data_IF_657635457103
#
_entry.id   IF_657635457103
#
_cell.length_a   1.000
_cell.length_b   1.000
_cell.length_c   1.000
_cell.angle_alpha   90.00
_cell.angle_beta   90.00
_cell.angle_gamma   90.00
#
_symmetry.space_group_name_H-M   'P 1'
#
loop_
_entity.id
_entity.type
_entity.pdbx_description
1 polymer ?
#
# COMPACT_ATOMS: atom_id res chain seq x y z
N UNK A 1 -17.13 31.27 6.07
CA UNK A 1 -16.39 29.67 6.28
C UNK A 1 -15.74 29.87 7.91
N UNK A 2 -16.47 28.52 7.72
CA UNK A 2 -16.34 27.77 9.69
C UNK A 2 -14.50 27.83 9.70
N UNK A 3 -14.30 28.20 11.02
CA UNK A 3 -12.69 27.88 11.44
C UNK A 3 -12.41 26.34 10.90
N UNK A 4 -11.50 25.78 10.82
CA UNK A 4 -10.46 24.57 10.51
C UNK A 4 -10.96 24.03 12.08
N UNK A 5 -11.14 22.77 12.15
CA UNK A 5 -10.81 21.61 13.58
C UNK A 5 -12.05 22.26 14.46
N UNK A 6 -13.53 23.09 13.73
CA UNK A 6 -14.11 23.23 14.73
C UNK A 6 -15.16 21.92 14.96
N UNK A 7 -15.01 20.94 15.13
CA UNK A 7 -15.51 19.63 15.57
C UNK A 7 -14.86 18.96 16.45
N UNK A 8 -13.28 19.84 16.64
CA UNK A 8 -12.41 19.26 18.07
C UNK A 8 -12.95 19.92 19.06
N UNK A 9 -12.83 19.66 20.33
CA UNK A 9 -12.65 20.60 21.43
C UNK A 9 -11.06 21.01 21.67
N UNK A 10 -10.41 21.36 21.31
CA UNK A 10 -9.36 21.57 21.32
C UNK A 10 -8.22 21.31 20.07
N UNK A 11 -7.52 22.07 19.96
CA UNK A 11 -6.32 22.03 18.61
C UNK A 11 -5.38 20.71 18.82
N UNK A 12 -5.06 20.73 20.13
CA UNK A 12 -4.26 19.11 20.49
C UNK A 12 -4.55 18.15 20.46
N UNK A 13 -6.02 17.89 20.40
CA UNK A 13 -6.74 17.01 20.33
C UNK A 13 -6.44 16.06 18.48
N UNK A 14 -5.79 16.95 17.57
CA UNK A 14 -5.75 16.63 16.28
C UNK A 14 -4.36 15.14 16.95
N UNK A 15 -3.41 16.02 17.47
CA UNK A 15 -2.43 14.75 17.89
C UNK A 15 -2.59 13.77 18.49
N UNK A 16 -3.42 13.88 19.50
CA UNK A 16 -3.97 13.00 20.38
C UNK A 16 -4.60 11.48 19.64
N UNK A 17 -5.66 12.11 18.91
CA UNK A 17 -6.69 11.33 17.71
C UNK A 17 -5.83 10.78 16.77
N UNK A 18 -4.21 11.88 16.86
CA UNK A 18 -3.93 11.05 15.27
C UNK A 18 -3.72 9.24 14.80
N UNK A 19 -4.36 8.50 14.18
CA UNK A 19 -4.22 7.39 13.92
C UNK A 19 -3.14 6.84 12.91
N UNK A 20 -2.91 5.85 12.63
CA UNK A 20 -1.84 5.20 11.22
C UNK A 20 -2.38 5.00 9.96
N UNK A 21 -3.70 4.63 10.38
CA UNK A 21 -4.59 4.81 9.33
C UNK A 21 -4.63 6.08 8.16
N UNK A 22 -3.96 7.02 8.53
CA UNK A 22 -4.29 8.49 7.71
C UNK A 22 -3.08 8.55 6.52
N UNK A 23 -2.08 7.32 6.62
CA UNK A 23 -1.02 6.98 5.74
C UNK A 23 -1.57 5.61 4.87
N UNK A 24 -3.33 5.75 5.26
CA UNK A 24 -3.50 5.17 3.79
C UNK A 24 -3.68 5.78 2.48
N UNK A 25 -3.42 7.70 3.21
CA UNK A 25 -3.67 8.90 2.13
C UNK A 25 -2.75 8.96 1.21
N UNK A 26 -1.52 8.71 1.64
CA UNK A 26 -0.07 8.98 1.52
C UNK A 26 0.08 7.72 0.52
N UNK A 27 0.16 6.43 0.98
CA UNK A 27 -0.14 5.23 0.18
C UNK A 27 -0.63 5.17 -1.21
N UNK A 28 -1.78 5.64 -0.93
CA UNK A 28 -3.00 5.94 -2.27
C UNK A 28 -2.39 7.45 -2.64
N UNK A 29 -2.13 8.48 -2.52
CA UNK A 29 -1.60 9.45 -3.19
C UNK A 29 -0.44 9.50 -4.04
N UNK A 30 0.49 8.75 -3.51
CA UNK A 30 1.99 8.06 -3.94
C UNK A 30 2.21 6.77 -5.26
N UNK A 31 0.55 5.82 -5.16
CA UNK A 31 0.59 5.04 -5.94
C UNK A 31 0.07 5.64 -7.56
N UNK A 32 -0.86 6.76 -7.09
CA UNK A 32 -1.76 7.65 -8.29
C UNK A 32 -0.55 8.05 -9.01
N UNK A 33 0.70 9.04 -8.39
CA UNK A 33 1.56 9.63 -8.96
C UNK A 33 2.44 8.92 -9.77
N UNK A 34 2.75 7.39 -9.83
CA UNK A 34 3.26 6.18 -10.30
C UNK A 34 2.17 6.27 -11.67
N UNK A 35 1.21 5.88 -11.43
CA UNK A 35 0.41 5.35 -12.46
C UNK A 35 0.11 6.32 -13.96
N UNK A 36 0.26 7.97 -13.11
CA UNK A 36 -0.10 8.74 -14.24
C UNK A 36 1.27 9.12 -15.30
N UNK A 37 2.69 8.60 -14.82
CA UNK A 37 3.91 8.11 -16.05
C UNK A 37 3.14 7.25 -16.75
N UNK A 38 2.47 6.34 -16.42
CA UNK A 38 2.17 5.12 -17.45
C UNK A 38 1.51 5.24 -18.53
N UNK A 39 0.55 6.08 -18.49
CA UNK A 39 -0.72 6.64 -19.32
C UNK A 39 0.01 7.06 -20.61
N UNK A 40 -0.23 7.20 -21.84
CA UNK A 40 0.43 6.72 -22.65
C UNK A 40 0.17 7.79 -24.00
N UNK A 41 -0.82 8.70 -23.24
CA UNK A 41 -1.04 10.60 -23.33
C UNK A 41 -0.62 11.69 -23.04
N UNK A 42 -0.91 12.56 -23.41
CA UNK A 42 -0.60 14.14 -22.49
C UNK A 42 0.88 13.57 -21.84
N UNK A 43 1.86 13.26 -22.47
CA UNK A 43 3.00 12.31 -21.28
C UNK A 43 3.69 13.82 -20.45
N UNK A 44 3.97 14.61 -21.22
CA UNK A 44 4.90 15.76 -20.58
C UNK A 44 4.24 16.58 -19.33
N UNK A 45 2.56 16.60 -19.71
CA UNK A 45 2.09 17.20 -18.65
C UNK A 45 1.12 15.92 -17.60
N UNK A 46 1.19 14.91 -17.91
CA UNK A 46 1.40 13.59 -16.84
C UNK A 46 2.62 13.59 -15.77
N UNK A 47 3.61 13.87 -16.70
CA UNK A 47 4.69 13.29 -16.32
C UNK A 47 5.24 14.67 -14.84
N UNK A 48 4.26 16.20 -15.21
CA UNK A 48 4.61 17.16 -14.64
C UNK A 48 3.66 16.65 -13.37
N UNK A 49 2.47 16.79 -13.94
CA UNK A 49 1.24 16.69 -12.47
C UNK A 49 1.77 15.60 -11.89
N UNK A 50 2.41 14.32 -11.89
CA UNK A 50 2.72 12.95 -11.22
C UNK A 50 4.03 13.78 -10.08
N UNK A 51 5.62 14.24 -10.28
CA UNK A 51 5.81 14.72 -9.93
C UNK A 51 5.37 16.04 -9.02
N UNK A 52 4.77 16.90 -9.64
CA UNK A 52 4.02 18.09 -8.36
C UNK A 52 3.04 17.05 -7.28
N UNK A 53 2.72 15.80 -7.44
CA UNK A 53 1.77 14.76 -6.63
C UNK A 53 2.57 14.13 -5.46
N UNK A 54 4.09 13.55 -6.29
CA UNK A 54 4.84 12.89 -5.13
C UNK A 54 5.03 13.89 -4.48
N UNK A 55 5.86 14.90 -5.30
CA UNK A 55 6.22 16.17 -4.07
C UNK A 55 5.35 16.27 -2.72
N UNK A 56 4.08 16.58 -3.21
CA UNK A 56 3.10 16.70 -2.40
C UNK A 56 3.04 15.54 -1.31
N UNK A 57 3.08 14.22 -1.76
CA UNK A 57 3.04 13.27 -0.75
C UNK A 57 4.29 13.22 0.44
N UNK A 58 5.54 13.52 -0.37
CA UNK A 58 6.51 13.82 0.92
C UNK A 58 6.45 14.58 2.00
N UNK A 59 5.96 15.97 1.00
CA UNK A 59 4.99 17.01 2.26
C UNK A 59 3.92 16.12 3.14
N UNK A 60 3.22 15.23 2.63
CA UNK A 60 1.83 14.76 3.41
C UNK A 60 2.33 13.46 4.25
N UNK A 61 3.37 12.67 4.02
CA UNK A 61 3.99 11.57 4.64
C UNK A 61 5.05 12.11 5.88
N UNK A 62 5.63 13.25 5.60
CA UNK A 62 6.52 13.93 6.94
C UNK A 62 5.71 14.62 8.15
N UNK A 63 4.51 15.13 7.86
CA UNK A 63 3.76 16.21 8.32
C UNK A 63 2.80 15.07 9.33
N UNK A 64 2.48 13.47 9.01
CA UNK A 64 1.86 12.79 8.94
C UNK A 64 2.72 11.71 10.22
N UNK A 65 3.62 11.78 9.56
CA UNK A 65 5.61 10.81 10.38
C UNK A 65 5.83 12.02 11.91
N UNK A 66 5.85 13.03 11.52
CA UNK A 66 5.82 14.46 12.78
C UNK A 66 4.16 14.30 13.69
N UNK A 67 3.34 14.19 13.19
CA UNK A 67 1.84 14.11 14.07
C UNK A 67 1.58 12.81 14.68
N UNK A 68 1.95 11.92 14.18
CA UNK A 68 2.53 10.52 14.67
C UNK A 68 3.64 10.66 15.88
N UNK A 69 4.87 10.63 15.34
CA UNK A 69 5.53 10.89 16.65
C UNK A 69 5.24 11.87 17.68
N UNK A 70 4.69 12.83 17.48
CA UNK A 70 3.97 13.76 18.40
C UNK A 70 3.47 13.07 19.30
N UNK A 71 1.99 12.32 18.78
CA UNK A 71 0.99 11.77 19.71
C UNK A 71 2.04 10.65 20.31
N UNK A 72 3.25 9.85 20.40
CA UNK A 72 4.18 8.63 20.51
C UNK A 72 4.73 9.30 21.95
N UNK A 73 5.29 10.66 21.62
CA UNK A 73 6.11 11.53 22.76
C UNK A 73 5.13 12.39 24.02
N UNK A 74 4.15 12.73 23.24
CA UNK A 74 3.27 13.66 24.38
C UNK A 74 2.17 12.64 25.07
N UNK A 75 1.71 11.97 24.40
CA UNK A 75 0.36 10.92 24.66
C UNK A 75 0.84 9.08 24.62
N UNK A 76 2.01 8.76 25.24
CA UNK A 76 2.63 7.88 25.35
C UNK A 76 2.03 6.44 25.66
N UNK A 77 1.35 6.67 27.00
CA UNK A 77 0.06 6.03 27.54
C UNK A 77 -0.74 5.54 26.31
N UNK A 78 -1.39 6.31 25.44
CA UNK A 78 -2.56 6.18 24.95
C UNK A 78 -2.12 5.66 23.86
N UNK A 79 -0.79 6.22 23.03
CA UNK A 79 -0.60 5.52 21.98
C UNK A 79 -0.11 3.96 22.21
N UNK A 80 0.47 3.45 22.81
CA UNK A 80 0.94 1.91 23.36
C UNK A 80 -0.74 1.03 23.35
N UNK A 81 -1.60 1.95 23.49
CA UNK A 81 -2.77 0.70 23.13
C UNK A 81 -3.29 0.40 22.02
N UNK A 82 -2.33 0.85 20.81
CA UNK A 82 -2.46 0.79 19.23
C UNK A 82 -2.37 -1.51 19.33
N UNK A 83 -1.33 -1.67 20.01
CA UNK A 83 -0.99 -2.85 20.17
C UNK A 83 -1.85 -3.73 20.63
N UNK A 84 -2.85 -3.05 21.51
CA UNK A 84 -4.00 -3.94 22.01
C UNK A 84 -5.11 -4.03 21.69
N UNK A 85 -5.40 -3.18 20.01
CA UNK A 85 -6.41 -3.24 19.79
C UNK A 85 -6.27 -3.75 18.56
N UNK A 86 -7.20 -4.74 18.00
CA UNK A 86 -7.60 -5.50 17.02
C UNK A 86 -7.03 -5.15 15.47
N UNK A 87 -7.96 -4.40 15.56
CA UNK A 87 -8.14 -3.38 14.15
C UNK A 87 -7.15 -2.25 13.64
N UNK A 88 -6.50 -1.64 14.75
CA UNK A 88 -5.85 -0.31 14.63
C UNK A 88 -4.77 -0.88 14.81
N UNK A 89 -3.87 -1.73 15.05
CA UNK A 89 -2.70 -2.26 14.89
C UNK A 89 -2.22 -2.63 13.44
N UNK A 90 -3.29 -3.37 12.84
CA UNK A 90 -3.24 -3.50 11.50
C UNK A 90 -2.85 -2.86 10.54
N UNK A 91 -3.17 -1.23 10.97
CA UNK A 91 -3.06 -0.20 10.36
C UNK A 91 -1.31 0.40 10.06
N UNK A 92 -0.48 0.13 11.50
CA UNK A 92 1.06 0.17 11.00
C UNK A 92 1.50 -0.39 9.77
N UNK A 93 0.70 -1.42 9.35
CA UNK A 93 1.83 -1.91 8.13
C UNK A 93 1.36 -0.52 6.28
N UNK A 94 0.42 0.36 7.05
CA UNK A 94 0.45 1.90 5.88
C UNK A 94 1.36 2.41 5.99
N UNK A 95 2.64 2.85 6.84
CA UNK A 95 3.35 3.02 7.28
C UNK A 95 4.74 2.83 6.20
N UNK A 96 5.05 1.64 6.36
CA UNK A 96 6.35 1.33 5.11
C UNK A 96 5.83 1.66 3.74
N UNK A 97 4.34 1.30 3.51
CA UNK A 97 3.70 1.11 2.26
C UNK A 97 4.22 2.46 1.67
N UNK A 98 3.19 3.26 2.58
CA UNK A 98 3.05 4.91 2.41
C UNK A 98 4.60 5.20 1.91
N UNK A 99 5.68 5.22 2.68
CA UNK A 99 7.27 5.34 2.71
C UNK A 99 7.75 4.36 0.95
N UNK A 100 7.29 3.33 0.97
CA UNK A 100 7.96 2.55 -0.45
C UNK A 100 7.32 3.51 -1.23
N UNK A 101 6.30 4.42 -1.49
CA UNK A 101 5.34 5.19 -2.76
C UNK A 101 6.43 5.83 -3.08
N UNK A 102 7.06 6.78 -1.77
CA UNK A 102 8.26 7.72 -1.49
C UNK A 102 9.38 7.45 -2.66
N UNK A 103 10.02 6.51 -2.05
CA UNK A 103 10.96 5.62 -2.42
C UNK A 103 11.16 5.86 -3.66
N UNK A 104 9.82 4.91 -4.12
CA UNK A 104 9.92 4.37 -5.69
C UNK A 104 9.49 5.97 -6.77
N UNK A 105 9.12 6.75 -5.98
CA UNK A 105 9.08 8.00 -6.78
C UNK A 105 10.75 8.69 -7.14
N UNK A 106 11.31 8.86 -5.99
CA UNK A 106 12.62 9.06 -5.99
C UNK A 106 13.56 8.21 -7.20
N UNK A 107 13.21 7.35 -7.15
CA UNK A 107 13.91 6.79 -8.81
C UNK A 107 12.90 6.87 -10.10
N UNK A 108 11.45 7.20 -9.93
CA UNK A 108 11.14 7.48 -11.38
C UNK A 108 11.24 9.48 -11.57
N UNK A 109 11.34 10.11 -10.28
CA UNK A 109 10.90 11.05 -10.90
C UNK A 109 12.44 12.15 -10.49
N UNK A 110 12.96 11.71 -9.16
CA UNK A 110 13.63 12.56 -8.04
C UNK A 110 15.29 12.07 -9.33
N UNK A 111 15.64 11.32 -9.68
CA UNK A 111 17.20 11.11 -11.13
C UNK A 111 16.87 12.44 -11.62
N UNK A 112 15.87 12.93 -12.85
CA UNK A 112 15.59 13.71 -13.39
C UNK A 112 15.66 15.46 -12.28
N UNK A 113 15.53 15.17 -11.38
CA UNK A 113 15.32 16.43 -10.57
C UNK A 113 16.96 17.26 -10.07
N UNK A 114 16.89 16.18 -9.06
CA UNK A 114 17.86 15.66 -8.39
C UNK A 114 19.23 15.01 -8.41
N UNK A 115 19.56 14.59 -9.67
CA UNK A 115 20.56 13.58 -10.27
C UNK A 115 20.53 12.15 -9.27
N UNK A 116 21.92 12.17 -9.22
CA UNK A 116 22.11 11.07 -9.24
C UNK A 116 21.97 9.98 -7.33
N UNK A 117 22.15 11.66 -6.59
CA UNK A 117 21.73 11.47 -5.19
C UNK A 117 20.14 10.81 -4.68
N UNK A 118 19.36 11.15 -5.96
CA UNK A 118 17.83 10.51 -5.04
C UNK A 118 18.43 8.96 -5.25
N UNK A 119 19.04 8.45 -6.16
CA UNK A 119 19.43 6.83 -5.77
C UNK A 119 19.74 6.75 -4.52
N UNK A 120 20.69 7.33 -4.25
CA UNK A 120 21.08 7.09 -3.13
C UNK A 120 20.00 7.32 -1.83
N UNK A 121 19.56 8.76 -1.71
CA UNK A 121 18.43 8.89 -1.08
C UNK A 121 17.21 7.13 -1.83
N UNK A 122 16.95 6.71 -2.20
CA UNK A 122 16.27 5.95 -2.36
C UNK A 122 16.30 4.35 -1.52
N UNK A 123 17.52 4.00 -1.72
CA UNK A 123 18.52 3.59 -1.04
C UNK A 123 18.42 3.50 0.32
N UNK A 124 18.84 4.26 0.99
CA UNK A 124 18.71 4.70 2.41
C UNK A 124 17.32 4.86 3.01
N UNK A 125 16.49 4.92 2.54
CA UNK A 125 14.42 4.57 2.47
C UNK A 125 13.95 3.43 2.76
N UNK A 126 15.24 2.34 1.54
CA UNK A 126 14.19 1.33 0.97
C UNK A 126 15.77 0.38 2.19
N UNK A 127 16.17 0.31 3.34
CA UNK A 127 16.59 -0.20 4.09
C UNK A 127 15.23 0.17 5.41
N UNK A 128 15.24 1.69 5.93
CA UNK A 128 14.27 1.50 6.32
C UNK A 128 13.06 1.60 6.09
N UNK A 129 12.80 0.91 5.05
CA UNK A 129 11.15 0.46 4.96
C UNK A 129 11.07 -0.69 5.01
N UNK A 130 12.24 -1.73 4.96
CA UNK A 130 12.55 -3.39 4.90
C UNK A 130 12.44 -3.28 6.24
N UNK A 131 13.02 -2.80 6.93
CA UNK A 131 13.35 -3.04 8.81
C UNK A 131 12.10 -2.54 9.31
N UNK A 132 11.42 -1.43 9.16
CA UNK A 132 9.67 -1.38 9.16
C UNK A 132 8.95 -2.36 8.91
N UNK A 133 9.04 -2.91 7.46
CA UNK A 133 8.06 -3.69 7.25
C UNK A 133 7.74 -5.31 7.99
N UNK A 134 9.65 -5.81 7.77
CA UNK A 134 9.66 -6.80 8.59
C UNK A 134 9.81 -6.83 10.10
N UNK A 135 9.60 -5.63 10.61
CA UNK A 135 9.50 -5.13 12.14
C UNK A 135 7.75 -5.18 12.35
N UNK A 136 7.09 -4.86 11.50
CA UNK A 136 5.49 -4.64 11.21
C UNK A 136 5.06 -6.15 11.39
N UNK A 137 5.89 -7.01 9.84
CA UNK A 137 4.88 -8.78 9.30
C UNK A 137 4.98 -9.47 10.72
N UNK A 138 5.92 -9.37 11.63
CA UNK A 138 6.01 -9.95 13.04
C UNK A 138 5.73 -9.87 14.20
N UNK A 139 6.01 -8.13 14.49
CA UNK A 139 5.10 -7.63 15.98
C UNK A 139 3.77 -7.88 15.72
N UNK A 140 3.46 -7.12 14.50
CA UNK A 140 1.86 -7.12 14.71
C UNK A 140 0.97 -8.27 14.66
N UNK A 141 1.25 -9.44 13.66
CA UNK A 141 0.89 -10.45 14.00
C UNK A 141 0.81 -11.06 15.82
N UNK A 142 2.12 -11.17 15.87
CA UNK A 142 2.18 -11.59 17.22
C UNK A 142 1.63 -11.15 18.12
N UNK A 143 1.14 -9.96 18.37
CA UNK A 143 0.61 -9.22 19.09
C UNK A 143 -1.23 -9.32 19.22
N UNK A 144 -1.66 -9.94 17.73
CA UNK A 144 -2.71 -10.66 17.55
C UNK A 144 -3.20 -12.20 18.02
N UNK A 145 -1.94 -12.80 17.91
CA UNK A 145 -1.98 -13.86 18.86
C UNK A 145 -2.01 -14.42 20.65
N UNK A 146 -0.91 -13.28 20.78
CA UNK A 146 -0.72 -13.01 22.38
C UNK A 146 -1.92 -11.99 23.10
N UNK A 147 -2.07 -11.14 22.46
CA UNK A 147 -2.66 -10.04 23.76
C UNK A 147 -4.09 -9.48 23.47
N UNK A 148 -4.52 -10.21 21.96
CA UNK A 148 -5.93 -9.39 21.08
C UNK A 148 -6.74 -10.74 21.16
N UNK A 149 -7.89 -9.85 20.95
CA UNK A 149 -9.18 -11.18 21.33
C UNK A 149 -10.13 -10.95 19.78
N UNK A 150 -9.80 -11.70 18.50
CA UNK A 150 -10.06 -11.78 17.46
C UNK A 150 -11.58 -13.18 17.12
N UNK A 151 -12.09 -12.61 16.06
CA UNK A 151 -13.53 -13.19 16.09
C UNK A 151 -13.57 -13.36 14.46
N UNK A 152 -14.31 -14.62 13.85
CA UNK A 152 -14.01 -15.07 12.12
C UNK A 152 -15.07 -13.95 12.06
N UNK A 153 -16.28 -14.11 12.59
CA UNK A 153 -17.14 -13.30 11.89
C UNK A 153 -16.65 -11.63 11.65
N UNK A 154 -15.89 -10.93 12.62
CA UNK A 154 -15.77 -9.86 12.66
C UNK A 154 -14.39 -9.30 11.48
N UNK A 155 -13.52 -10.64 10.67
CA UNK A 155 -12.76 -10.62 10.24
C UNK A 155 -13.03 -9.69 8.57
N UNK A 156 -11.80 -9.10 8.23
CA UNK A 156 -12.17 -8.51 7.22
C UNK A 156 -10.73 -8.00 6.55
N UNK A 157 -10.16 -8.15 5.11
CA UNK A 157 -9.48 -7.79 4.38
C UNK A 157 -8.41 -6.79 4.85
N UNK A 158 -8.69 -6.02 5.88
CA UNK A 158 -7.61 -5.21 6.65
C UNK A 158 -6.18 -5.75 7.44
N UNK A 159 -6.76 -7.34 7.86
CA UNK A 159 -5.96 -8.25 8.55
C UNK A 159 -5.02 -8.60 7.02
N UNK A 160 -4.75 -8.20 6.22
CA UNK A 160 -4.04 -7.86 5.40
C UNK A 160 -2.70 -6.86 5.37
N UNK A 161 -2.97 -5.70 5.96
CA UNK A 161 -2.15 -4.37 6.09
C UNK A 161 -0.70 -4.74 6.42
N UNK A 162 -0.47 -5.77 7.79
CA UNK A 162 0.82 -5.82 8.11
C UNK A 162 1.75 -6.81 7.30
N UNK A 163 1.56 -7.50 6.56
CA UNK A 163 2.21 -8.42 5.70
C UNK A 163 2.64 -8.18 4.21
N UNK A 164 1.12 -6.96 3.86
CA UNK A 164 1.78 -6.74 2.71
C UNK A 164 2.89 -5.42 2.49
N UNK A 165 2.95 -5.07 3.64
CA UNK A 165 4.46 -3.95 3.59
C UNK A 165 5.68 -4.46 2.93
N UNK A 166 6.14 -5.56 3.23
CA UNK A 166 6.86 -6.61 2.96
C UNK A 166 7.31 -7.16 1.56
N UNK A 167 5.98 -7.46 0.56
CA UNK A 167 6.34 -7.82 -1.04
C UNK A 167 6.24 -6.32 -1.59
N UNK A 168 5.56 -5.09 -0.99
CA UNK A 168 5.94 -3.46 -1.68
C UNK A 168 7.54 -3.34 -1.60
N UNK A 169 8.36 -3.54 -0.49
CA UNK A 169 9.46 -3.52 -0.16
C UNK A 169 10.36 -4.31 -1.20
N UNK A 170 9.76 -5.51 -1.23
CA UNK A 170 10.28 -6.11 -2.50
C UNK A 170 9.98 -5.52 -4.11
N UNK A 171 8.82 -5.09 -4.29
CA UNK A 171 8.78 -4.63 -5.44
C UNK A 171 9.30 -3.79 -5.66
N UNK A 172 9.94 -2.30 -4.62
CA UNK A 172 10.77 -1.17 -4.67
C UNK A 172 12.04 -2.10 -5.04
N UNK A 173 12.70 -3.12 -4.28
CA UNK A 173 13.99 -3.68 -4.73
C UNK A 173 14.29 -4.06 -5.85
N UNK A 174 13.03 -4.40 -6.85
CA UNK A 174 13.70 -4.29 -8.24
C UNK A 174 13.20 -3.11 -8.96
N UNK A 175 12.57 -2.40 -8.40
CA UNK A 175 13.23 -1.21 -9.06
C UNK A 175 14.61 -0.15 -9.09
N UNK A 176 14.92 -0.04 -7.64
CA UNK A 176 16.18 0.05 -7.32
C UNK A 176 17.36 -0.34 -8.01
N UNK A 177 17.36 -1.83 -7.81
CA UNK A 177 18.14 -2.89 -8.36
C UNK A 177 18.60 -2.27 -10.21
N UNK A 178 17.39 -1.63 -10.34
CA UNK A 178 17.72 -1.07 -11.92
C UNK A 178 18.67 -0.27 -12.11
N UNK A 179 18.64 0.99 -11.26
CA UNK A 179 19.60 2.38 -11.27
C UNK A 179 21.16 1.65 -10.54
N UNK A 180 21.51 0.39 -10.10
CA UNK A 180 22.51 0.04 -9.38
C UNK A 180 23.58 -0.65 -10.23
N UNK A 181 24.89 -0.54 -10.22
CA UNK A 181 25.43 -1.83 -11.06
C UNK A 181 25.57 -2.64 -10.62
N UNK A 182 25.77 -3.64 -11.55
CA UNK A 182 24.86 -5.25 -11.83
C UNK A 182 26.37 -5.37 -10.92
N UNK A 183 26.11 -5.19 -9.38
CA UNK A 183 27.62 -6.50 -8.57
C UNK A 183 26.76 -7.20 -8.14
N UNK A 184 27.39 -7.39 -6.95
CA UNK A 184 27.72 -8.51 -5.81
C UNK A 184 26.56 -7.65 -5.18
N UNK A 185 26.35 -6.91 -4.71
CA UNK A 185 25.48 -5.97 -4.34
C UNK A 185 24.14 -5.90 -4.31
N UNK A 186 24.34 -5.79 -5.63
CA UNK A 186 22.59 -5.53 -6.72
C UNK A 186 22.02 -7.30 -6.48
N UNK A 187 22.49 -8.04 -6.50
CA UNK A 187 22.42 -9.19 -6.20
C UNK A 187 21.94 -10.25 -4.95
N UNK A 188 22.58 -9.58 -3.78
CA UNK A 188 21.93 -9.21 -2.53
C UNK A 188 20.35 -8.29 -2.82
N UNK A 189 20.52 -7.25 -2.76
CA UNK A 189 19.48 -7.29 -3.17
C UNK A 189 18.29 -7.78 -3.61
N UNK A 190 18.23 -8.25 -4.76
CA UNK A 190 17.53 -9.43 -5.71
C UNK A 190 17.30 -10.42 -4.69
N UNK A 191 18.01 -10.98 -4.11
CA UNK A 191 17.60 -12.25 -3.20
C UNK A 191 16.67 -11.71 -2.07
N UNK A 192 17.49 -10.18 -1.07
CA UNK A 192 16.23 -10.03 0.13
C UNK A 192 14.76 -9.99 -0.99
N UNK A 193 14.79 -9.10 -2.04
CA UNK A 193 13.75 -9.10 -1.99
C UNK A 193 12.97 -10.12 -2.87
N UNK A 194 13.31 -11.43 -3.12
CA UNK A 194 12.47 -12.13 -3.54
C UNK A 194 12.35 -13.20 -1.71
N UNK A 195 12.92 -12.70 -0.89
CA UNK A 195 12.51 -13.34 0.59
C UNK A 195 11.56 -12.58 1.19
N UNK A 196 11.60 -11.05 1.04
CA UNK A 196 10.10 -10.14 1.14
C UNK A 196 9.14 -10.70 0.59
N UNK A 197 8.87 -10.96 -0.51
CA UNK A 197 8.23 -11.60 -1.34
C UNK A 197 7.43 -12.24 -0.75
N UNK A 198 8.28 -13.22 -0.29
CA UNK A 198 7.67 -14.94 0.39
C UNK A 198 7.20 -14.73 1.69
N UNK A 199 7.50 -14.12 2.83
CA UNK A 199 7.33 -13.19 3.77
C UNK A 199 5.95 -12.67 3.60
N UNK A 200 5.84 -11.79 2.79
CA UNK A 200 4.40 -11.32 2.56
C UNK A 200 3.22 -12.09 1.80
N UNK A 201 3.75 -12.40 0.92
CA UNK A 201 2.52 -12.87 -0.03
C UNK A 201 1.63 -14.75 0.40
N UNK A 202 2.98 -15.14 1.08
CA UNK A 202 2.25 -16.70 1.36
C UNK A 202 1.27 -16.21 2.28
N UNK A 203 2.22 -15.88 3.62
CA UNK A 203 0.43 -15.22 4.73
C UNK A 203 -0.16 -14.61 4.19
N UNK A 204 -0.32 -13.37 3.39
CA UNK A 204 -1.76 -12.88 2.63
C UNK A 204 -2.81 -14.00 1.69
N UNK A 205 -1.93 -15.25 1.31
CA UNK A 205 -3.26 -16.10 0.51
C UNK A 205 -3.33 -16.60 1.69
N UNK A 206 -2.61 -17.22 3.12
CA UNK A 206 -3.50 -17.99 3.59
C UNK A 206 -4.62 -17.15 4.15
N UNK A 207 -4.76 -15.67 4.53
CA UNK A 207 -5.31 -14.35 5.04
C UNK A 207 -6.63 -14.58 4.43
N UNK A 208 -6.06 -13.99 3.12
CA UNK A 208 -7.50 -14.36 1.94
C UNK A 208 -7.98 -15.58 1.63
N UNK A 209 -7.69 -16.59 1.78
CA UNK A 209 -8.56 -18.08 1.99
C UNK A 209 -8.89 -17.99 3.26
N UNK A 210 -8.73 -17.91 3.90
CA UNK A 210 -9.91 -17.46 5.52
C UNK A 210 -10.88 -16.46 5.21
N UNK A 211 -10.45 -15.28 4.76
CA UNK A 211 -12.03 -14.28 4.32
C UNK A 211 -12.71 -14.93 3.15
N UNK A 212 -12.41 -16.28 2.26
CA UNK A 212 -12.98 -16.54 1.88
C UNK A 212 -14.17 -17.31 2.19
N UNK A 213 -13.47 -18.07 3.40
CA UNK A 213 -14.24 -18.59 4.19
C UNK A 213 -15.12 -17.88 5.22
N UNK A 214 -14.39 -16.98 5.89
CA UNK A 214 -15.50 -15.77 6.41
C UNK A 214 -16.59 -15.35 5.22
N UNK A 215 -16.36 -14.93 4.11
CA UNK A 215 -17.37 -14.21 3.38
C UNK A 215 -18.52 -15.53 3.22
N UNK A 216 -17.92 -17.06 2.92
CA UNK A 216 -18.89 -17.72 2.87
C UNK A 216 -19.93 -17.87 3.96
N UNK A 217 -19.19 -18.03 5.49
CA UNK A 217 -20.21 -18.35 6.71
C UNK A 217 -20.94 -17.43 6.82
N UNK A 218 -20.36 -15.83 7.21
CA UNK A 218 -20.93 -15.28 7.43
C UNK A 218 -21.33 -13.49 6.69
N UNK A 219 -21.63 -14.17 5.34
CA UNK A 219 -22.20 -12.90 4.43
C UNK A 219 -21.38 -12.29 3.86
N UNK A 220 -21.28 -11.13 3.52
CA UNK A 220 -20.75 -9.86 2.78
C UNK A 220 -20.02 -8.79 4.33
N UNK A 221 -19.49 -8.53 4.42
CA UNK A 221 -18.90 -7.31 5.55
C UNK A 221 -20.12 -6.24 5.92
N UNK A 222 -20.27 -5.65 6.53
CA UNK A 222 -21.29 -4.64 6.85
C UNK A 222 -20.94 -3.38 5.94
N UNK A 223 -21.57 -2.56 5.36
CA UNK A 223 -21.50 -1.28 4.69
C UNK A 223 -20.26 -0.06 5.09
N UNK A 224 -20.49 0.01 6.21
CA UNK A 224 -18.80 0.59 7.03
C UNK A 224 -17.81 0.12 6.49
N UNK A 225 -17.68 -0.98 6.24
CA UNK A 225 -16.09 -2.22 5.92
C UNK A 225 -16.08 -1.93 4.57
N UNK A 226 -17.28 -2.75 3.83
CA UNK A 226 -17.68 -2.93 2.16
C UNK A 226 -16.27 -2.60 1.30
N UNK A 227 -15.89 -1.30 1.53
CA UNK A 227 -14.76 -1.21 0.99
C UNK A 227 -13.25 -1.17 1.37
N UNK A 228 -13.15 -2.49 2.47
CA UNK A 228 -11.98 -3.41 2.37
C UNK A 228 -11.72 -4.11 1.42
N UNK A 229 -13.23 -4.46 1.21
CA UNK A 229 -12.83 -5.50 0.21
C UNK A 229 -11.67 -5.89 -1.45
N UNK A 230 -11.61 -4.05 -1.52
CA UNK A 230 -10.57 -3.72 -2.40
C UNK A 230 -9.12 -4.15 -1.80
N UNK A 231 -9.03 -4.02 -0.84
CA UNK A 231 -7.46 -4.67 -0.04
C UNK A 231 -7.09 -6.10 -0.40
N UNK A 232 -7.85 -6.56 -0.84
CA UNK A 232 -7.54 -7.68 -1.39
C UNK A 232 -7.00 -7.86 -2.24
N UNK A 233 -6.62 -7.07 -3.53
CA UNK A 233 -5.98 -6.76 -4.64
C UNK A 233 -4.78 -6.00 -4.29
N UNK A 234 -4.53 -6.01 -2.96
CA UNK A 234 -2.76 -5.20 -2.64
C UNK A 234 -2.02 -6.32 -2.90
N UNK A 235 -2.34 -7.39 -1.88
CA UNK A 235 -0.75 -8.32 -2.01
C UNK A 235 -0.81 -9.29 -3.39
N UNK A 236 -2.39 -9.29 -3.98
CA UNK A 236 -2.14 -10.00 -5.21
C UNK A 236 -1.08 -8.94 -6.38
N UNK A 237 -1.35 -8.21 -6.63
CA UNK A 237 -1.65 -6.64 -7.43
C UNK A 237 0.49 -6.65 -7.21
N UNK A 238 0.81 -6.46 -5.76
CA UNK A 238 2.13 -6.18 -5.70
C UNK A 238 3.32 -7.45 -5.58
N UNK A 239 2.22 -8.68 -5.16
CA UNK A 239 3.13 -9.85 -5.61
C UNK A 239 2.83 -10.03 -6.88
N UNK A 240 2.48 -9.44 -7.61
CA UNK A 240 2.35 -9.67 -9.41
C UNK A 240 3.69 -8.53 -9.61
N UNK A 241 3.35 -7.56 -9.68
CA UNK A 241 4.26 -6.53 -9.87
C UNK A 241 5.72 -7.01 -9.43
N UNK A 242 5.65 -7.38 -8.03
CA UNK A 242 7.05 -7.71 -7.04
C UNK A 242 7.40 -8.64 -8.05
N UNK A 243 6.86 -9.79 -8.83
CA UNK A 243 7.83 -10.60 -9.26
C UNK A 243 8.15 -10.50 -10.55
N UNK A 244 7.36 -9.14 -11.96
CA UNK A 244 7.69 -9.02 -12.82
C UNK A 244 9.14 -8.05 -12.76
N UNK A 245 9.16 -7.11 -11.71
CA UNK A 245 10.49 -6.17 -11.38
C UNK A 245 11.25 -6.90 -11.00
N UNK A 246 11.68 -7.72 -10.21
CA UNK A 246 12.46 -8.84 -9.70
C UNK A 246 13.26 -9.62 -11.17
N UNK A 247 12.06 -10.31 -11.45
CA UNK A 247 12.44 -10.92 -12.59
C UNK A 247 13.17 -10.61 -13.70
N UNK A 248 12.87 -8.99 -14.01
CA UNK A 248 13.16 -8.46 -14.82
C UNK A 248 14.78 -7.71 -14.70
N UNK A 249 15.19 -7.43 -13.40
CA UNK A 249 16.58 -7.26 -13.31
C UNK A 249 17.44 -8.51 -12.77
N UNK A 250 16.65 -9.94 -13.05
CA UNK A 250 17.52 -10.96 -12.49
C UNK A 250 18.37 -11.38 -13.93
N UNK A 251 17.84 -10.86 -15.02
CA UNK A 251 18.44 -11.01 -16.64
C UNK A 251 20.03 -10.33 -16.41
N UNK A 252 19.81 -9.09 -15.67
CA UNK A 252 21.24 -8.51 -15.94
C UNK A 252 22.18 -8.48 -14.84
N UNK A 253 21.63 -8.99 -13.75
CA UNK A 253 22.43 -8.94 -12.11
C UNK A 253 22.80 -10.34 -12.35
N UNK A 254 22.14 -11.60 -12.84
CA UNK A 254 22.56 -12.74 -12.01
C UNK A 254 23.76 -12.70 -13.44
N UNK A 255 23.50 -12.81 -14.37
CA UNK A 255 24.54 -12.94 -15.55
C UNK A 255 25.94 -12.32 -15.36
N UNK A 256 26.08 -10.93 -14.67
CA UNK A 256 26.85 -10.22 -14.47
C UNK A 256 27.98 -10.84 -12.74
N UNK A 257 26.89 -11.92 -12.31
CA UNK A 257 27.50 -12.07 -11.07
C UNK A 257 27.87 -13.68 -11.25
N UNK A 258 27.48 -14.63 -12.49
CA UNK A 258 28.28 -15.70 -12.92
C UNK A 258 26.83 -17.00 -13.16
N UNK A 259 25.59 -16.51 -12.67
CA UNK A 259 24.41 -17.62 -12.71
C UNK A 259 23.38 -17.20 -14.07
N UNK A 260 24.01 -17.43 -15.24
CA UNK A 260 23.22 -17.08 -16.18
C UNK A 260 21.88 -17.61 -16.84
N UNK A 261 22.27 -19.28 -16.43
CA UNK A 261 21.40 -20.23 -16.34
C UNK A 261 19.61 -19.71 -15.50
N UNK A 262 20.32 -19.14 -14.06
CA UNK A 262 19.02 -19.36 -13.67
C UNK A 262 18.54 -17.49 -14.06
N UNK A 263 18.75 -16.59 -14.66
CA UNK A 263 18.67 -15.39 -14.67
C UNK A 263 17.43 -15.75 -15.77
N UNK A 264 17.39 -16.54 -16.66
CA UNK A 264 16.42 -16.91 -17.32
C UNK A 264 15.10 -17.24 -16.82
N UNK A 265 15.41 -18.52 -16.00
CA UNK A 265 14.65 -19.16 -14.91
C UNK A 265 13.60 -18.00 -13.91
N UNK A 266 14.34 -17.01 -13.49
CA UNK A 266 13.97 -16.65 -12.72
C UNK A 266 12.85 -14.81 -13.44
N UNK A 267 13.36 -14.99 -14.59
CA UNK A 267 12.68 -13.89 -15.40
C UNK A 267 11.57 -14.61 -15.90
N UNK A 268 11.57 -16.31 -16.37
CA UNK A 268 10.53 -16.74 -16.65
C UNK A 268 9.52 -16.89 -15.62
N UNK A 269 9.58 -17.04 -14.23
CA UNK A 269 8.77 -17.26 -13.55
C UNK A 269 8.46 -16.12 -12.50
N UNK A 270 8.88 -15.17 -13.33
CA UNK A 270 8.61 -13.48 -13.22
C UNK A 270 7.37 -13.37 -13.81
N UNK A 271 7.00 -13.63 -14.91
CA UNK A 271 6.17 -13.53 -16.01
C UNK A 271 4.87 -14.78 -15.76
N UNK A 272 5.39 -15.79 -15.54
CA UNK A 272 4.18 -16.78 -15.22
C UNK A 272 3.71 -16.58 -13.82
N UNK A 273 4.43 -16.11 -12.89
CA UNK A 273 4.06 -15.79 -11.32
C UNK A 273 2.80 -15.03 -11.45
N UNK A 274 3.52 -13.46 -12.23
CA UNK A 274 2.39 -12.50 -12.19
C UNK A 274 0.85 -12.54 -13.02
N UNK A 275 1.36 -13.40 -14.18
CA UNK A 275 0.27 -13.93 -15.02
C UNK A 275 -0.78 -14.37 -14.10
N UNK A 276 -0.59 -15.60 -12.98
CA UNK A 276 -1.65 -16.39 -12.61
C UNK A 276 -1.64 -15.45 -11.48
N UNK A 277 -0.99 -14.70 -10.98
CA UNK A 277 -1.82 -13.82 -9.50
C UNK A 277 -2.85 -13.05 -10.43
N UNK A 278 -2.21 -12.14 -11.42
CA UNK A 278 -3.78 -11.35 -12.22
C UNK A 278 -4.39 -11.89 -12.38
N UNK A 279 -4.97 -13.46 -12.86
CA UNK A 279 -5.91 -13.87 -13.08
C UNK A 279 -6.93 -14.39 -11.75
N UNK A 280 -5.73 -14.71 -10.28
CA UNK A 280 -6.43 -14.64 -9.22
C UNK A 280 -7.25 -13.47 -8.75
N UNK A 281 -6.21 -12.47 -8.97
CA UNK A 281 -6.70 -11.08 -8.78
C UNK A 281 -8.04 -10.34 -9.42
N UNK A 282 -7.95 -10.88 -10.76
CA UNK A 282 -9.03 -10.52 -11.53
C UNK A 282 -10.46 -11.11 -10.99
N UNK A 283 -10.29 -12.00 -10.34
CA UNK A 283 -11.66 -12.90 -9.51
C UNK A 283 -11.83 -11.97 -8.15
N UNK A 284 -11.13 -11.56 -7.34
CA UNK A 284 -11.26 -10.83 -6.19
C UNK A 284 -11.70 -9.19 -6.55
N UNK A 285 -11.20 -9.18 -8.15
CA UNK A 285 -11.59 -7.30 -8.28
C UNK A 285 -13.11 -7.59 -8.81
N UNK A 286 -13.33 -8.88 -9.15
CA UNK A 286 -15.05 -8.88 -8.96
C UNK A 286 -15.64 -9.26 -8.22
N UNK A 287 -14.90 -9.61 -7.41
CA UNK A 287 -15.78 -9.70 -5.84
C UNK A 287 -16.36 -7.98 -5.25
N UNK A 288 -15.27 -7.59 -5.40
CA UNK A 288 -14.95 -6.12 -4.72
C UNK A 288 -15.83 -5.02 -5.16
N UNK A 289 -16.14 -5.28 -6.74
CA UNK A 289 -16.85 -4.44 -7.83
C UNK A 289 -18.30 -5.12 -7.27
N UNK A 290 -18.75 -6.53 -7.48
CA UNK A 290 -20.02 -6.56 -6.77
C UNK A 290 -20.51 -6.20 -5.16
N UNK A 291 -19.38 -6.71 -4.39
CA UNK A 291 -19.75 -5.98 -3.43
C UNK A 291 -19.80 -4.63 -3.15
N UNK A 292 -19.24 -3.76 -4.01
CA UNK A 292 -19.16 -2.11 -3.63
C UNK A 292 -20.61 -1.79 -4.09
N UNK A 293 -20.80 -2.28 -5.18
CA UNK A 293 -22.66 -2.53 -6.27
C UNK A 293 -23.54 -2.61 -5.21
N UNK A 294 -23.59 -3.44 -4.45
CA UNK A 294 -24.68 -4.02 -3.71
C UNK A 294 -24.89 -2.80 -2.24
N UNK A 295 -23.71 -2.43 -2.12
CA UNK A 295 -23.88 -1.80 -0.96
C UNK A 295 -23.86 -0.44 -1.37
N UNK A 296 -23.63 0.22 -2.58
CA UNK A 296 -23.99 1.57 -2.88
C UNK A 296 -25.40 2.11 -3.14
N UNK A 297 -26.23 1.21 -3.19
CA UNK A 297 -27.76 1.42 -3.08
C UNK A 297 -28.11 1.69 -1.99
N UNK A 298 -27.46 1.49 -0.88
CA UNK A 298 -27.81 1.93 0.58
C UNK A 298 -26.78 2.62 1.11
N UNK A 299 -26.26 3.49 0.23
CA UNK A 299 -25.43 4.74 0.34
C UNK A 299 -23.66 3.87 1.43
N UNK A 300 -22.93 4.31 1.26
CA UNK A 300 -21.83 3.60 1.90
C UNK A 300 -21.14 4.94 2.83
N UNK A 301 -20.89 5.30 4.08
CA UNK A 301 -20.66 6.15 5.02
C UNK A 301 -19.07 6.58 4.84
N UNK A 302 -18.62 7.69 4.64
CA UNK A 302 -17.04 7.98 4.05
C UNK A 302 -16.72 8.05 5.61
N UNK A 303 -15.36 7.23 5.41
CA UNK A 303 -14.28 7.03 6.46
C UNK A 303 -12.94 6.98 5.74
N UNK A 304 -11.93 7.27 6.61
CA UNK A 304 -10.71 6.89 6.01
C UNK A 304 -10.63 5.32 5.47
N UNK A 305 -11.00 4.04 5.73
CA UNK A 305 -11.43 3.53 5.12
C UNK A 305 -11.60 3.00 3.57
N UNK A 306 -11.98 4.26 3.05
CA UNK A 306 -12.16 4.73 1.93
C UNK A 306 -11.10 4.47 0.71
N UNK A 307 -9.64 4.99 1.49
CA UNK A 307 -8.31 5.00 0.95
C UNK A 307 -7.69 3.36 0.63
N UNK A 308 -8.40 2.48 1.29
CA UNK A 308 -8.19 1.25 1.18
C UNK A 308 -8.60 0.93 -0.98
N UNK A 309 -9.45 1.78 -1.11
CA UNK A 309 -9.52 1.28 -3.02
C UNK A 309 -8.45 1.96 -3.67
N UNK A 310 -7.33 2.80 -3.36
CA UNK A 310 -6.35 3.53 -3.93
C UNK A 310 -5.18 2.03 -4.00
N UNK A 311 -4.27 2.36 -3.20
CA UNK A 311 -2.87 1.42 -3.58
C UNK A 311 -3.74 -0.07 -4.10
N UNK A 312 -4.45 -0.56 -3.03
CA UNK A 312 -4.68 -2.23 -4.00
C UNK A 312 -4.89 -2.15 -5.72
N UNK A 313 -5.60 -1.14 -5.65
CA UNK A 313 -6.19 -1.16 -7.23
C UNK A 313 -4.88 -0.71 -8.17
N UNK A 314 -4.52 0.37 -7.64
CA UNK A 314 -3.27 1.20 -8.31
C UNK A 314 -2.11 -0.06 -8.66
N UNK A 315 -1.83 -0.64 -7.48
CA UNK A 315 -0.40 -1.90 -7.76
C UNK A 315 -1.16 -3.17 -8.56
N UNK A 316 -2.39 -3.47 -8.68
CA UNK A 316 -3.06 -4.25 -9.84
C UNK A 316 -2.96 -3.31 -11.19
N UNK A 317 -2.70 -2.26 -11.13
CA UNK A 317 -2.71 -1.77 -12.57
C UNK A 317 -1.34 -1.50 -13.62
N UNK A 318 -0.72 -1.21 -12.32
CA UNK A 318 1.22 -1.46 -12.25
C UNK A 318 1.58 -2.18 -12.79
N UNK A 319 1.10 -3.62 -12.21
CA UNK A 319 1.09 -4.69 -12.60
C UNK A 319 0.64 -5.34 -13.96
N UNK A 320 -0.69 -4.75 -14.46
CA UNK A 320 -0.85 -4.76 -15.81
C UNK A 320 -0.26 -4.44 -16.77
N UNK A 321 -0.15 -2.67 -16.62
CA UNK A 321 1.15 -2.39 -17.42
C UNK A 321 2.38 -2.86 -17.87
N UNK A 322 3.13 -3.32 -16.36
CA UNK A 322 4.74 -3.94 -16.42
C UNK A 322 4.50 -5.44 -17.37
N UNK A 323 3.67 -6.40 -17.30
CA UNK A 323 3.26 -7.37 -17.73
C UNK A 323 3.05 -7.29 -19.27
N UNK A 324 2.33 -6.72 -19.80
CA UNK A 324 1.48 -6.26 -20.96
C UNK A 324 3.00 -5.14 -21.51
N UNK A 325 4.12 -4.82 -20.63
CA UNK A 325 5.28 -4.51 -21.73
C UNK A 325 5.88 -5.44 -21.93
N UNK A 326 6.44 -6.40 -20.78
CA UNK A 326 7.15 -7.46 -20.94
C UNK A 326 7.24 -8.16 -21.86
N UNK A 327 5.31 -8.58 -21.89
CA UNK A 327 5.46 -10.10 -23.23
C UNK A 327 4.58 -9.10 -23.96
N UNK A 328 4.42 -7.63 -24.73
CA UNK A 328 4.46 -7.10 -25.78
C UNK A 328 2.94 -7.13 -25.93
N UNK A 329 2.10 -7.32 -25.08
CA UNK A 329 0.66 -7.64 -25.53
C UNK A 329 -0.29 -5.91 -24.90
N UNK A 330 -0.35 -5.58 -25.96
CA UNK A 330 -1.04 -4.26 -26.36
C UNK A 330 -2.54 -4.19 -25.42
N UNK A 331 -3.12 -5.32 -25.50
CA UNK A 331 -4.38 -5.88 -25.02
C UNK A 331 -4.60 -5.39 -23.94
N UNK A 332 -3.44 -5.67 -22.52
CA UNK A 332 -3.34 -5.47 -21.42
C UNK A 332 -2.69 -3.97 -20.73
N UNK A 333 -2.35 -3.31 -21.78
CA UNK A 333 -2.27 -1.55 -21.75
C UNK A 333 -3.42 -1.13 -21.66
N UNK A 334 -4.58 -1.47 -22.64
CA UNK A 334 -5.41 -1.02 -22.93
C UNK A 334 -6.70 -0.65 -21.21
N UNK A 335 -6.57 -1.80 -21.12
CA UNK A 335 -7.28 -2.81 -19.23
C UNK A 335 -6.39 -1.65 -18.74
N UNK A 336 -5.32 -1.65 -18.53
CA UNK A 336 -4.49 -0.98 -17.18
C UNK A 336 -5.12 0.86 -17.69
N UNK A 337 -4.68 1.37 -18.94
CA UNK A 337 -5.28 2.93 -19.13
C UNK A 337 -7.03 2.99 -18.89
N UNK A 338 -7.82 1.84 -18.59
CA UNK A 338 -9.14 1.88 -18.32
C UNK A 338 -9.19 2.12 -17.24
N UNK A 339 -8.72 1.10 -16.47
CA UNK A 339 -8.19 0.93 -14.96
C UNK A 339 -7.90 2.47 -14.21
N UNK A 340 -7.02 2.34 -14.98
CA UNK A 340 -6.42 3.86 -14.54
C UNK A 340 -7.64 5.23 -14.22
N UNK A 341 -8.06 5.24 -15.53
CA UNK A 341 -9.06 6.49 -15.06
C UNK A 341 -9.98 6.13 -14.39
N UNK A 342 -10.38 5.07 -13.94
CA UNK A 342 -11.58 4.74 -12.68
C UNK A 342 -10.47 5.02 -11.10
N UNK A 343 -9.53 4.80 -11.38
CA UNK A 343 -8.72 5.07 -10.12
C UNK A 343 -8.51 6.28 -10.05
N UNK A 344 -8.11 7.36 -11.10
CA UNK A 344 -8.36 8.90 -10.59
C UNK A 344 -9.42 9.29 -10.08
N UNK A 345 -10.84 9.13 -11.03
CA UNK A 345 -11.64 9.36 -10.05
C UNK A 345 -12.61 8.77 -9.34
N UNK A 346 -12.06 7.72 -8.49
CA UNK A 346 -12.01 7.09 -6.90
C UNK A 346 -11.12 8.02 -6.14
N UNK A 347 -9.60 7.74 -6.52
CA UNK A 347 -9.13 8.62 -5.71
C UNK A 347 -9.23 10.44 -5.50
N UNK A 348 -9.77 11.03 -6.46
CA UNK A 348 -9.99 12.27 -6.44
C UNK A 348 -11.27 12.52 -5.49
N UNK A 349 -12.47 11.70 -5.70
CA UNK A 349 -13.60 11.36 -4.63
C UNK A 349 -13.02 10.94 -3.36
N UNK A 350 -12.05 10.36 -3.25
CA UNK A 350 -11.75 10.03 -1.44
C UNK A 350 -10.76 11.44 -1.04
N UNK A 351 -10.31 11.82 -1.80
CA UNK A 351 -9.32 13.44 -1.49
C UNK A 351 -10.18 14.22 -1.27
N UNK A 352 -11.33 14.57 -1.95
CA UNK A 352 -12.08 15.44 -1.57
C UNK A 352 -12.89 15.67 -0.21
N UNK A 353 -13.42 14.28 -0.23
CA UNK A 353 -13.90 13.79 1.17
C UNK A 353 -12.96 13.53 2.29
N UNK A 354 -11.43 13.24 2.41
CA UNK A 354 -10.78 13.48 3.17
C UNK A 354 -10.36 14.97 3.53
N UNK A 355 -10.11 15.86 2.63
CA UNK A 355 -9.92 16.93 3.08
C UNK A 355 -11.40 18.36 3.67
N UNK A 356 -12.57 17.57 2.96
CA UNK A 356 -13.87 18.05 3.99
C UNK A 356 -13.67 17.38 5.17
N UNK A 357 -13.33 16.56 5.59
CA UNK A 357 -13.33 15.55 6.93
C UNK A 357 -12.26 16.30 7.58
N UNK A 358 -11.19 16.46 7.02
CA UNK A 358 -9.75 16.87 8.22
C UNK A 358 -10.26 18.21 8.25
N UNK A 359 -10.71 19.05 7.50
CA UNK A 359 -11.03 20.60 7.83
C UNK A 359 -12.04 20.74 9.08
N UNK A 360 -13.13 19.68 9.00
CA UNK A 360 -13.87 19.82 10.12
C UNK A 360 -13.58 19.49 11.17
N UNK A 361 -12.65 18.58 11.31
CA UNK A 361 -12.04 17.72 12.40
C UNK A 361 -12.94 16.45 12.44
N UNK A 362 -13.81 16.65 11.79
CA UNK A 362 -14.68 14.67 12.14
C UNK A 362 -13.67 13.48 11.55
N UNK A 363 -12.87 13.43 11.25
CA UNK A 363 -12.11 12.24 11.02
C UNK A 363 -10.73 12.05 11.94
N UNK A 364 -10.24 12.98 13.04
CA UNK A 364 -9.68 12.83 13.67
C UNK A 364 -10.06 12.11 15.02
N UNK A 365 -10.12 10.88 14.82
CA UNK A 365 -11.17 9.56 15.64
C UNK A 365 -9.54 9.21 15.73
N UNK A 366 -9.53 8.34 17.34
CA UNK A 366 -9.13 7.26 17.90
C UNK A 366 -9.62 6.46 18.47
N UNK A 367 -10.16 5.29 17.81
CA UNK A 367 -10.99 4.18 18.87
C UNK A 367 -10.14 3.62 19.65
N UNK A 368 -8.90 3.32 19.62
CA UNK A 368 -8.24 2.88 20.97
C UNK A 368 -7.98 4.21 22.59
N UNK A 369 -8.18 5.33 21.31
CA UNK A 369 -9.02 5.62 22.78
C UNK A 369 -10.49 5.87 23.27
N UNK A 370 -11.20 5.29 23.27
CA UNK A 370 -12.58 4.92 23.00
C UNK A 370 -12.55 3.70 23.89
N UNK A 371 -11.86 3.28 23.38
CA UNK A 371 -11.38 0.97 24.19
C UNK A 371 -10.97 1.31 25.44
N UNK A 372 -10.04 2.57 25.34
CA UNK A 372 -9.50 2.85 26.91
C UNK A 372 -10.41 3.66 27.88
N UNK A 373 -10.95 4.31 26.92
CA UNK A 373 -11.75 5.04 28.52
C UNK A 373 -12.73 4.24 28.75
N UNK A 374 -13.50 3.24 28.06
CA UNK A 374 -14.20 1.70 28.91
C UNK A 374 -14.05 1.12 29.09
N UNK A 375 -12.34 0.85 29.55
CA UNK A 375 -11.62 0.08 30.44
C UNK A 375 -11.65 0.51 31.75
N UNK A 376 -11.50 2.01 31.80
CA UNK A 376 -11.45 2.72 33.12
C UNK A 376 -12.91 3.17 33.47
N UNK A 377 -13.91 3.00 33.21
CA UNK A 377 -15.11 2.69 33.82
C UNK A 377 -15.86 1.54 34.17
#
# INVERSE_FOLDING_TARGET
>A
MKRPFYQLNQSKDVIRHFTPNWFTATMGTGVVSMILIQLPFAKSFLFMLATLLWQFNIVLFSVFSVLYLLRWLLFSHEAKQIFNHPNMSLFLGVIPMGLATILNGFLSFGIGLYGEVAVHIAQALWYIDVFLALAIAWIVPFCMFSRQNHQLHTMTAIWLLPVVACEVAASSAGMLVAHLPADVHSFHLLLAGYVLWGISVLPAFAILTILMLRMALHQLPEKEVAISSWLSLGPIGTGALGLLLLGEQAQRVFVNVGFPELAHVFQALGVVGSLVLLGFGLWWLGLAILTTLRHAKTGIPFNLGWWGLTFPFGVFILALFNLGHQIEVVFLQYVAVAFSILLLVMWSVVMKKTLAGAYSGKLFFSPCLVALQQRMQ
#
